data_IF_859720388260
#
_entry.id   IF_859720388260
#
_cell.length_a   1.000
_cell.length_b   1.000
_cell.length_c   1.000
_cell.angle_alpha   90.00
_cell.angle_beta   90.00
_cell.angle_gamma   90.00
#
_symmetry.space_group_name_H-M   'P 1'
#
loop_
_entity.id
_entity.type
_entity.pdbx_description
1 polymer ?
#
# COMPACT_ATOMS: atom_id res chain seq x y z
N UNK A 1 -16.66 -14.34 17.83
CA UNK A 1 -18.11 -13.82 17.27
C UNK A 1 -18.20 -14.04 16.02
N UNK A 2 -20.08 -15.16 15.85
CA UNK A 2 -20.32 -15.00 14.21
C UNK A 2 -20.69 -13.69 13.84
N UNK A 3 -20.32 -13.46 12.09
CA UNK A 3 -20.88 -12.85 11.68
C UNK A 3 -22.31 -13.25 11.36
N UNK A 4 -23.11 -12.72 11.67
CA UNK A 4 -24.82 -13.10 10.78
C UNK A 4 -25.58 -12.40 10.10
N UNK A 5 -26.37 -12.53 9.27
CA UNK A 5 -27.80 -11.32 8.95
C UNK A 5 -28.06 -10.66 10.13
N UNK A 6 -28.12 -11.39 10.73
CA UNK A 6 -29.03 -11.29 12.77
C UNK A 6 -28.16 -10.07 13.42
N UNK A 7 -26.53 -10.43 13.37
CA UNK A 7 -25.41 -9.40 14.16
C UNK A 7 -25.59 -8.01 13.16
N UNK A 8 -25.82 -8.27 11.77
CA UNK A 8 -26.03 -6.65 10.49
C UNK A 8 -27.09 -5.99 11.07
N UNK A 9 -28.14 -6.96 11.45
CA UNK A 9 -29.50 -5.67 11.51
C UNK A 9 -29.65 -5.29 13.25
N UNK A 10 -29.24 -6.11 13.99
CA UNK A 10 -29.08 -5.42 15.26
C UNK A 10 -28.26 -4.37 15.29
N UNK A 11 -27.14 -3.93 14.75
CA UNK A 11 -25.75 -3.01 14.61
C UNK A 11 -27.06 -1.91 13.48
N UNK A 12 -27.29 -1.98 13.09
CA UNK A 12 -28.05 -0.72 11.77
C UNK A 12 -29.61 -1.08 11.73
N UNK A 13 -30.38 0.00 11.79
CA UNK A 13 -31.46 -0.01 11.09
C UNK A 13 -31.63 0.11 9.64
N UNK A 14 -30.52 -0.41 8.98
CA UNK A 14 -30.52 -0.36 7.34
C UNK A 14 -30.62 -1.96 6.52
N UNK A 15 -31.64 -2.02 5.82
CA UNK A 15 -31.65 -2.88 5.04
C UNK A 15 -30.93 -3.82 4.42
N UNK A 16 -30.41 -5.04 4.87
CA UNK A 16 -29.20 -5.61 4.64
C UNK A 16 -28.68 -5.90 3.12
N UNK A 17 -29.84 -5.88 2.35
CA UNK A 17 -29.90 -5.77 0.88
C UNK A 17 -29.72 -5.02 0.15
N UNK A 18 -29.10 -3.82 0.83
CA UNK A 18 -28.93 -2.63 0.31
C UNK A 18 -27.64 -1.97 0.93
N UNK A 19 -27.00 -2.62 1.74
CA UNK A 19 -25.19 -2.90 1.84
C UNK A 19 -25.00 -2.90 0.74
N UNK A 20 -23.63 -2.45 0.43
CA UNK A 20 -22.61 -2.44 -0.59
C UNK A 20 -21.27 -2.52 0.34
N UNK A 21 -21.62 -1.71 1.17
CA UNK A 21 -19.30 -1.74 2.07
C UNK A 21 -19.81 -1.87 3.71
N UNK A 22 -18.92 -2.94 3.71
CA UNK A 22 -19.09 -3.16 5.29
C UNK A 22 -17.97 -3.50 6.02
N UNK A 23 -17.81 -2.26 7.24
CA UNK A 23 -16.19 -2.60 7.35
C UNK A 23 -16.21 -2.90 9.19
N UNK A 24 -16.36 -3.98 9.50
CA UNK A 24 -15.59 -4.67 10.64
C UNK A 24 -14.60 -5.17 11.38
N UNK A 25 -13.93 -3.80 11.42
CA UNK A 25 -12.48 -4.21 11.74
C UNK A 25 -12.21 -4.45 13.48
N UNK A 26 -11.52 -5.21 13.32
CA UNK A 26 -11.43 -5.29 15.56
C UNK A 26 -12.83 -5.70 15.82
N UNK A 27 -13.32 -6.67 15.33
CA UNK A 27 -14.65 -6.58 16.13
C UNK A 27 -15.04 -8.16 16.66
N UNK A 28 -13.72 -9.11 17.06
CA UNK A 28 -14.02 -10.09 17.56
C UNK A 28 -14.50 -11.35 16.46
N UNK A 29 -14.52 -11.00 15.19
CA UNK A 29 -14.98 -11.53 14.28
C UNK A 29 -14.33 -13.42 14.45
N UNK A 30 -14.88 -14.41 14.64
CA UNK A 30 -13.97 -15.67 14.60
C UNK A 30 -14.65 -16.43 13.42
N UNK A 31 -15.77 -16.06 12.97
CA UNK A 31 -16.53 -17.24 11.71
C UNK A 31 -17.78 -16.29 11.07
N UNK A 32 -17.51 -16.49 9.64
CA UNK A 32 -18.83 -16.06 9.07
C UNK A 32 -19.97 -16.80 8.40
N UNK A 33 -20.83 -16.43 8.82
CA UNK A 33 -22.30 -17.40 7.79
C UNK A 33 -22.82 -16.93 6.96
N UNK A 34 -23.66 -17.34 6.53
CA UNK A 34 -24.68 -16.98 4.99
C UNK A 34 -24.72 -15.20 5.45
N UNK A 35 -24.16 -14.87 3.96
CA UNK A 35 -24.13 -13.55 4.15
C UNK A 35 -24.64 -13.26 2.95
N UNK A 36 -25.48 -14.42 1.74
CA UNK A 36 -25.95 -14.04 0.56
C UNK A 36 -27.01 -13.21 0.22
N UNK A 37 -27.85 -13.10 1.35
CA UNK A 37 -28.53 -11.56 1.79
C UNK A 37 -27.84 -10.77 0.90
N UNK A 38 -26.88 -10.43 1.63
CA UNK A 38 -26.28 -9.49 1.06
C UNK A 38 -25.88 -8.76 -0.27
N UNK A 39 -26.64 -8.70 -1.54
CA UNK A 39 -27.10 -9.06 -2.65
C UNK A 39 -26.33 -7.73 -3.31
N UNK A 40 -26.18 -6.47 -2.50
CA UNK A 40 -25.15 -5.41 -3.25
C UNK A 40 -23.83 -5.29 -2.42
N UNK A 41 -23.30 -6.50 -1.73
CA UNK A 41 -21.96 -6.10 -1.01
C UNK A 41 -21.15 -6.07 -1.83
N UNK A 42 -20.32 -5.04 -2.24
CA UNK A 42 -19.07 -4.90 -3.01
C UNK A 42 -17.90 -4.72 -2.25
N UNK A 43 -18.04 -4.10 -1.22
CA UNK A 43 -16.31 -4.59 -0.25
C UNK A 43 -16.62 -5.34 1.13
N UNK A 44 -16.04 -5.72 1.34
CA UNK A 44 -15.57 -6.14 2.81
C UNK A 44 -14.73 -5.98 3.74
N UNK A 45 -14.50 -5.63 4.81
CA UNK A 45 -13.34 -5.30 5.92
C UNK A 45 -13.64 -6.32 6.98
N UNK A 46 -12.62 -7.12 7.07
CA UNK A 46 -12.80 -7.69 8.21
C UNK A 46 -11.01 -8.15 8.87
N UNK A 47 -10.80 -7.43 8.38
CA UNK A 47 -9.22 -6.80 9.32
C UNK A 47 -9.09 -6.68 10.85
N UNK A 48 -8.30 -7.68 11.41
CA UNK A 48 -8.11 -7.24 12.87
C UNK A 48 -9.06 -8.30 13.39
N UNK A 49 -9.57 -9.62 13.38
CA UNK A 49 -10.30 -10.41 13.78
C UNK A 49 -10.03 -11.78 14.08
N UNK A 50 -10.41 -12.57 14.18
CA UNK A 50 -10.20 -13.79 14.93
C UNK A 50 -10.25 -15.41 13.73
N UNK A 51 -10.67 -15.21 12.22
CA UNK A 51 -10.78 -15.91 10.88
C UNK A 51 -9.28 -16.66 11.11
N UNK A 52 -9.44 -17.87 11.19
CA UNK A 52 -8.51 -19.11 11.39
C UNK A 52 -8.60 -19.85 9.84
N UNK A 53 -9.47 -20.46 9.40
CA UNK A 53 -9.75 -21.99 9.11
C UNK A 53 -10.54 -21.94 8.13
N UNK A 54 -10.93 -23.21 7.01
CA UNK A 54 -12.14 -22.92 6.05
C UNK A 54 -13.72 -22.55 7.00
N UNK A 55 -13.45 -23.22 7.59
CA UNK A 55 -14.74 -23.02 8.67
C UNK A 55 -15.28 -21.62 8.79
N UNK A 56 -14.17 -21.04 9.53
CA UNK A 56 -14.79 -19.48 9.61
C UNK A 56 -14.68 -18.78 8.63
N UNK A 57 -14.25 -18.95 7.03
CA UNK A 57 -14.24 -18.15 6.07
C UNK A 57 -15.77 -18.47 4.78
N UNK A 58 -16.35 -19.53 5.47
CA UNK A 58 -17.19 -20.59 4.47
C UNK A 58 -18.52 -19.70 3.73
N UNK A 59 -18.85 -18.42 4.81
CA UNK A 59 -20.15 -17.84 4.82
C UNK A 59 -19.25 -16.76 3.21
N UNK A 60 -17.79 -16.39 3.18
CA UNK A 60 -17.57 -15.32 2.19
C UNK A 60 -18.03 -15.92 0.94
N UNK A 61 -17.53 -17.01 0.41
CA UNK A 61 -17.84 -17.64 -0.87
C UNK A 61 -19.38 -17.06 -1.23
N UNK A 62 -20.13 -17.42 -1.16
CA UNK A 62 -21.49 -16.98 -1.02
C UNK A 62 -21.74 -15.73 -1.83
N UNK A 63 -20.77 -14.63 -1.43
CA UNK A 63 -21.03 -13.64 -1.82
C UNK A 63 -20.20 -12.72 -3.03
N UNK A 64 -20.71 -13.54 -4.04
CA UNK A 64 -20.31 -13.81 -5.32
C UNK A 64 -20.38 -11.74 -5.83
N UNK A 65 -21.19 -11.34 -5.08
CA UNK A 65 -20.37 -9.58 -6.15
C UNK A 65 -19.14 -9.30 -5.36
N UNK A 66 -18.54 -9.58 -4.41
CA UNK A 66 -17.16 -8.60 -3.61
C UNK A 66 -16.00 -8.53 -4.75
N UNK A 67 -15.64 -7.20 -4.63
CA UNK A 67 -14.57 -6.74 -5.89
C UNK A 67 -13.53 -6.11 -4.80
N UNK A 68 -13.33 -6.07 -3.85
CA UNK A 68 -12.53 -5.78 -2.62
C UNK A 68 -13.30 -6.40 -1.18
N UNK A 69 -11.86 -7.18 -0.95
CA UNK A 69 -11.65 -8.05 0.14
C UNK A 69 -10.89 -7.94 1.06
N UNK A 70 -10.75 -7.00 2.48
CA UNK A 70 -9.48 -7.11 3.42
C UNK A 70 -9.93 -7.89 4.60
N UNK A 71 -9.16 -9.15 4.58
CA UNK A 71 -8.91 -10.49 5.70
C UNK A 71 -7.47 -10.19 6.59
N UNK A 72 -6.70 -9.00 7.00
CA UNK A 72 -5.76 -8.73 7.09
C UNK A 72 -5.58 -8.62 8.24
N UNK A 73 -4.38 -9.01 9.28
CA UNK A 73 -4.60 -9.73 10.28
C UNK A 73 -5.22 -10.54 11.40
N UNK A 74 -5.91 -11.78 10.56
CA UNK A 74 -6.05 -12.79 10.69
C UNK A 74 -5.24 -14.03 11.18
N UNK A 75 -5.98 -14.93 11.33
CA UNK A 75 -4.92 -16.46 11.36
C UNK A 75 -5.16 -17.40 10.13
N UNK A 76 -5.38 -16.73 9.42
CA UNK A 76 -5.69 -17.59 8.01
C UNK A 76 -4.43 -18.32 7.95
N UNK A 77 -4.58 -19.56 6.81
CA UNK A 77 -3.54 -20.42 6.46
C UNK A 77 -3.77 -20.79 5.30
N UNK A 78 -5.49 -20.58 4.88
CA UNK A 78 -6.32 -21.67 3.76
C UNK A 78 -6.58 -20.62 2.66
N UNK A 79 -7.98 -20.64 2.19
CA UNK A 79 -8.85 -19.79 1.05
C UNK A 79 -9.51 -20.14 0.09
N UNK A 80 -10.24 -21.33 0.59
CA UNK A 80 -11.00 -21.72 -0.06
C UNK A 80 -12.19 -21.06 -0.37
N UNK A 81 -12.90 -20.38 0.24
CA UNK A 81 -13.76 -19.27 0.08
C UNK A 81 -13.42 -18.03 -1.35
N UNK A 82 -11.62 -18.23 -1.78
CA UNK A 82 -11.72 -17.91 -3.02
C UNK A 82 -12.69 -18.00 -4.45
N UNK A 83 -12.68 -19.42 -4.14
CA UNK A 83 -13.38 -20.11 -5.40
C UNK A 83 -14.14 -19.75 -6.27
N UNK A 84 -15.57 -19.25 -5.52
CA UNK A 84 -16.41 -18.53 -6.74
C UNK A 84 -16.46 -16.75 -6.65
N UNK A 85 -15.10 -16.23 -5.87
CA UNK A 85 -14.91 -14.14 -5.92
C UNK A 85 -13.96 -14.14 -7.80
N UNK A 86 -15.12 -14.53 -8.38
CA UNK A 86 -14.39 -14.55 -9.81
C UNK A 86 -14.63 -12.70 -10.20
N UNK A 87 -15.24 -12.23 -9.22
CA UNK A 87 -15.35 -10.14 -9.74
C UNK A 87 -14.25 -9.53 -8.60
N UNK A 88 -13.17 -10.34 -7.89
CA UNK A 88 -12.66 -9.38 -7.16
C UNK A 88 -11.57 -9.06 -7.95
N UNK A 89 -11.47 -7.84 -7.27
CA UNK A 89 -10.32 -6.45 -8.45
C UNK A 89 -9.10 -6.30 -6.90
N UNK A 90 -9.57 -6.23 -5.71
CA UNK A 90 -8.34 -5.87 -4.70
C UNK A 90 -8.76 -7.17 -3.50
N UNK A 91 -7.64 -8.05 -2.89
CA UNK A 91 -7.59 -8.87 -2.15
C UNK A 91 -5.97 -8.56 -1.06
N UNK A 92 -6.62 -7.98 0.45
CA UNK A 92 -5.45 -8.07 1.25
C UNK A 92 -5.75 -9.04 2.17
N UNK A 93 -4.21 -9.94 2.15
CA UNK A 93 -4.08 -11.15 3.09
C UNK A 93 -2.79 -10.67 4.37
N UNK A 94 -2.45 -9.54 4.14
CA UNK A 94 -1.54 -9.21 4.87
C UNK A 94 -1.72 -9.62 6.19
N UNK A 95 -0.67 -10.22 7.11
CA UNK A 95 -0.48 -10.35 8.38
C UNK A 95 -1.48 -12.05 8.90
N UNK A 96 -1.24 -12.57 8.20
CA UNK A 96 -1.72 -13.67 8.13
C UNK A 96 -0.96 -15.30 8.31
N UNK A 97 -1.13 -16.20 8.34
CA UNK A 97 -0.01 -17.22 7.96
C UNK A 97 -0.33 -18.27 7.17
N UNK A 98 0.38 -17.69 5.83
CA UNK A 98 -0.34 -18.44 5.06
C UNK A 98 1.28 -19.24 4.11
N UNK A 99 1.91 -19.98 4.69
CA UNK A 99 3.25 -20.33 3.52
C UNK A 99 2.96 -20.91 2.32
N UNK A 100 1.58 -20.91 1.62
CA UNK A 100 1.45 -21.08 0.33
C UNK A 100 0.33 -20.54 -0.21
N UNK A 101 0.15 -19.90 -1.38
CA UNK A 101 -0.73 -19.40 -1.88
C UNK A 101 -2.11 -20.47 -2.03
N UNK A 102 -3.13 -19.92 -1.72
CA UNK A 102 -4.30 -21.45 -2.25
C UNK A 102 -4.68 -21.04 -4.13
N UNK A 103 -4.77 -22.53 -4.56
CA UNK A 103 -5.17 -22.44 -6.09
C UNK A 103 -6.44 -21.34 -6.55
N UNK A 104 -7.22 -21.91 -5.76
CA UNK A 104 -8.35 -20.82 -6.27
C UNK A 104 -8.18 -19.62 -6.39
N UNK A 105 -7.14 -19.16 -6.22
CA UNK A 105 -6.92 -17.56 -6.43
C UNK A 105 -6.29 -16.94 -8.08
N UNK A 106 -6.76 -18.58 -8.71
CA UNK A 106 -6.43 -18.80 -10.22
C UNK A 106 -7.99 -17.94 -10.57
N UNK A 107 -9.06 -18.12 -10.16
CA UNK A 107 -10.53 -17.72 -10.34
C UNK A 107 -10.82 -16.12 -10.44
N UNK A 108 -9.55 -15.66 -9.51
CA UNK A 108 -9.90 -14.43 -9.29
C UNK A 108 -8.96 -13.53 -10.40
N UNK A 109 -9.57 -13.51 -12.06
CA UNK A 109 -9.15 -12.87 -12.76
C UNK A 109 -8.92 -11.79 -13.08
N UNK A 110 -9.48 -10.92 -12.12
CA UNK A 110 -10.18 -9.13 -12.55
C UNK A 110 -9.33 -8.31 -11.55
N UNK A 111 -8.17 -9.26 -10.68
CA UNK A 111 -7.24 -9.22 -9.54
C UNK A 111 -6.38 -8.10 -9.92
N UNK A 112 -6.37 -6.67 -9.58
CA UNK A 112 -5.66 -5.71 -9.56
C UNK A 112 -4.42 -5.90 -8.95
N UNK A 113 -5.28 -5.61 -7.49
CA UNK A 113 -3.95 -5.38 -6.30
C UNK A 113 -3.93 -6.61 -5.15
N UNK A 114 -2.93 -7.40 -4.79
CA UNK A 114 -2.96 -8.60 -4.06
C UNK A 114 -1.53 -7.98 -3.15
N UNK A 115 -2.01 -7.75 -1.82
CA UNK A 115 -1.19 -7.85 -0.73
C UNK A 115 -1.21 -9.05 0.40
N UNK A 116 -0.28 -9.35 0.59
CA UNK A 116 0.14 -10.86 1.22
C UNK A 116 1.84 -10.24 2.17
N UNK A 117 1.83 -9.12 2.35
CA UNK A 117 2.84 -8.93 3.76
C UNK A 117 2.93 -9.74 4.60
N UNK A 118 3.59 -10.08 5.47
CA UNK A 118 3.54 -10.55 6.77
C UNK A 118 3.22 -11.84 6.47
N UNK A 119 3.99 -13.00 6.08
CA UNK A 119 3.12 -14.43 6.01
C UNK A 119 4.71 -14.98 5.89
N UNK A 120 4.23 -16.59 6.29
CA UNK A 120 5.37 -17.28 5.62
C UNK A 120 5.86 -17.59 4.42
N UNK A 121 4.85 -17.02 3.14
CA UNK A 121 5.17 -17.33 1.90
C UNK A 121 6.40 -17.82 1.26
N UNK A 122 7.44 -18.94 1.09
CA UNK A 122 8.17 -19.14 -0.22
C UNK A 122 8.14 -19.15 -1.51
N UNK A 123 7.26 -19.60 -2.17
CA UNK A 123 7.04 -18.99 -3.36
C UNK A 123 5.20 -18.82 -3.51
N UNK A 124 5.13 -18.19 -5.02
CA UNK A 124 3.93 -17.80 -5.43
C UNK A 124 3.44 -18.64 -6.67
N UNK A 125 2.53 -19.17 -6.42
CA UNK A 125 1.93 -20.02 -7.80
C UNK A 125 0.54 -19.00 -7.83
N UNK A 126 -0.34 -20.19 -9.84
CA UNK A 126 -1.64 -18.89 -9.50
C UNK A 126 -1.88 -17.60 -9.94
N UNK A 127 -0.71 -17.16 -10.10
CA UNK A 127 -0.74 -15.31 -10.15
C UNK A 127 -1.41 -15.32 -11.69
N UNK A 128 -1.04 -16.42 -12.85
CA UNK A 128 -0.81 -16.39 -14.30
C UNK A 128 -1.70 -15.82 -14.53
N UNK A 129 -3.35 -16.53 -14.41
CA UNK A 129 -4.40 -15.50 -14.40
C UNK A 129 -4.77 -14.92 -14.56
N UNK A 130 -4.42 -13.54 -13.45
CA UNK A 130 -4.59 -12.33 -12.94
C UNK A 130 -4.03 -11.43 -13.85
N UNK A 131 -4.20 -11.12 -15.00
CA UNK A 131 -3.10 -10.46 -15.76
C UNK A 131 -3.38 -9.07 -16.15
N UNK A 132 -4.24 -8.40 -15.07
CA UNK A 132 -4.77 -7.02 -14.98
C UNK A 132 -3.89 -6.73 -13.57
N UNK A 133 -2.89 -7.65 -12.74
CA UNK A 133 -2.39 -7.24 -11.35
C UNK A 133 -1.38 -6.22 -11.57
N UNK A 134 -1.86 -5.10 -11.09
CA UNK A 134 -0.94 -4.00 -11.30
C UNK A 134 0.06 -3.87 -10.07
N UNK A 135 -0.63 -3.99 -8.43
CA UNK A 135 0.13 -4.14 -7.33
C UNK A 135 0.07 -5.47 -7.08
N UNK A 136 1.31 -5.46 -6.50
CA UNK A 136 1.80 -7.24 -6.01
C UNK A 136 2.77 -6.73 -4.45
N UNK A 137 2.22 -7.06 -3.29
CA UNK A 137 2.95 -6.61 -2.46
C UNK A 137 3.31 -8.26 -1.18
N UNK A 138 5.01 -8.44 -1.42
CA UNK A 138 5.26 -9.49 -0.84
C UNK A 138 6.49 -9.41 0.47
N UNK A 139 6.07 -8.23 0.88
CA UNK A 139 7.34 -7.47 1.96
C UNK A 139 7.05 -8.31 3.34
N UNK A 140 8.14 -8.74 3.94
CA UNK A 140 7.93 -9.52 5.26
C UNK A 140 7.52 -11.20 4.95
N UNK A 141 8.20 -11.98 3.86
CA UNK A 141 7.84 -13.61 3.30
C UNK A 141 9.31 -13.92 3.66
N UNK A 142 9.33 -15.12 3.05
CA UNK A 142 10.42 -15.83 3.41
C UNK A 142 10.96 -16.25 2.38
N UNK A 143 10.75 -15.56 1.31
CA UNK A 143 11.29 -15.97 -0.34
C UNK A 143 13.10 -15.88 -0.38
N UNK A 144 13.23 -16.56 -1.51
CA UNK A 144 14.51 -16.82 -2.11
C UNK A 144 14.53 -16.12 -3.41
N UNK A 145 13.68 -16.13 -4.03
CA UNK A 145 13.22 -15.80 -5.15
C UNK A 145 12.36 -15.15 -5.36
N UNK A 146 12.53 -14.30 -6.28
CA UNK A 146 11.33 -13.16 -7.03
C UNK A 146 10.13 -14.40 -7.65
N UNK A 147 8.96 -14.09 -7.61
CA UNK A 147 8.31 -15.07 -8.01
C UNK A 147 8.14 -14.80 -9.87
N UNK A 148 7.62 -15.95 -10.32
CA UNK A 148 7.45 -16.35 -12.07
C UNK A 148 6.49 -15.10 -12.60
N UNK A 149 6.57 -13.59 -12.87
CA UNK A 149 5.79 -12.31 -13.56
C UNK A 149 5.38 -12.13 -14.84
N UNK A 150 5.71 -13.54 -15.77
CA UNK A 150 5.90 -13.18 -16.84
C UNK A 150 4.22 -13.32 -17.44
N UNK A 151 3.02 -13.72 -16.68
CA UNK A 151 1.64 -13.16 -17.25
C UNK A 151 1.35 -12.03 -17.04
N UNK A 152 1.69 -11.32 -15.75
CA UNK A 152 1.62 -9.88 -15.19
C UNK A 152 1.78 -8.65 -15.46
N UNK A 153 2.12 -8.81 -17.18
CA UNK A 153 2.81 -7.37 -17.90
C UNK A 153 2.35 -6.31 -17.41
N UNK A 154 1.13 -6.32 -16.68
CA UNK A 154 0.83 -4.83 -16.65
C UNK A 154 0.92 -4.41 -14.86
N UNK A 155 1.89 -5.02 -14.03
CA UNK A 155 2.43 -4.40 -12.84
C UNK A 155 3.50 -2.95 -13.06
N UNK A 156 2.60 -1.97 -11.79
CA UNK A 156 2.94 -1.15 -11.98
C UNK A 156 3.97 -0.55 -10.45
N UNK A 157 3.84 -1.89 -9.81
CA UNK A 157 4.19 -1.56 -8.51
C UNK A 157 4.69 -3.34 -7.70
N UNK A 158 5.86 -3.41 -7.34
CA UNK A 158 6.43 -4.96 -6.84
C UNK A 158 6.88 -4.37 -5.84
N UNK A 159 6.09 -4.62 -4.00
CA UNK A 159 7.32 -4.89 -3.35
C UNK A 159 7.72 -6.08 -2.85
N UNK A 160 8.94 -6.60 -2.84
CA UNK A 160 9.24 -7.97 -1.98
C UNK A 160 10.75 -7.24 -1.13
N UNK A 161 10.22 -6.49 -0.19
CA UNK A 161 11.35 -6.08 0.71
C UNK A 161 11.08 -7.12 2.16
N UNK A 162 12.60 -7.32 2.93
CA UNK A 162 12.24 -7.80 4.10
C UNK A 162 11.88 -9.32 3.78
N UNK A 163 13.28 -9.96 2.67
CA UNK A 163 12.85 -11.40 2.46
C UNK A 163 14.34 -11.65 1.87
N UNK A 164 14.43 -13.13 1.74
CA UNK A 164 15.87 -13.61 1.49
C UNK A 164 15.87 -14.07 0.01
N UNK A 165 15.89 -13.12 -1.09
CA UNK A 165 16.20 -13.13 -2.37
C UNK A 165 17.71 -12.16 -3.23
N UNK A 166 17.88 -13.67 -3.16
CA UNK A 166 19.44 -12.97 -4.01
C UNK A 166 19.33 -12.93 -5.38
N UNK A 167 19.52 -12.91 -6.23
CA UNK A 167 18.93 -12.91 -7.65
C UNK A 167 17.84 -12.28 -8.09
N UNK A 168 18.10 -11.15 -8.70
CA UNK A 168 16.67 -10.69 -9.42
C UNK A 168 16.28 -11.26 -10.87
N UNK A 169 15.15 -11.68 -10.67
CA UNK A 169 15.33 -12.50 -12.41
C UNK A 169 14.78 -11.27 -13.64
N UNK A 170 14.71 -11.67 -14.81
CA UNK A 170 14.45 -10.60 -15.82
C UNK A 170 12.84 -10.16 -15.71
N UNK A 171 12.77 -9.16 -15.89
CA UNK A 171 11.50 -7.79 -15.05
C UNK A 171 11.56 -6.99 -17.02
N UNK A 172 12.46 -7.46 -17.77
CA UNK A 172 11.82 -6.74 -19.05
C UNK A 172 10.46 -6.45 -19.53
N UNK A 173 9.80 -7.53 -19.37
CA UNK A 173 8.31 -7.61 -19.85
C UNK A 173 7.82 -6.86 -18.77
N UNK A 174 8.31 -6.37 -18.03
CA UNK A 174 7.25 -5.34 -17.21
C UNK A 174 7.44 -4.06 -17.39
N UNK A 175 7.22 -3.81 -18.52
CA UNK A 175 7.85 -2.50 -19.43
C UNK A 175 6.76 -1.30 -18.20
N UNK A 176 5.57 -1.53 -18.03
CA UNK A 176 4.95 -0.31 -17.30
C UNK A 176 5.35 -0.57 -15.54
N UNK A 177 6.25 -1.12 -15.19
CA UNK A 177 6.88 -0.95 -13.74
C UNK A 177 7.55 -0.06 -13.39
N UNK A 178 6.82 0.96 -12.61
CA UNK A 178 7.08 2.54 -11.78
C UNK A 178 7.93 2.28 -10.33
N UNK A 179 7.39 1.23 -9.92
CA UNK A 179 8.06 1.22 -8.15
C UNK A 179 8.38 -0.46 -8.26
N UNK A 180 9.75 -0.62 -7.97
CA UNK A 180 10.00 -1.82 -7.67
C UNK A 180 10.83 -1.72 -5.62
N UNK A 181 10.55 -2.26 -4.80
CA UNK A 181 10.81 -2.39 -3.48
C UNK A 181 11.35 -3.74 -2.86
N UNK A 182 12.69 -3.88 -3.28
CA UNK A 182 13.94 -5.48 -2.82
C UNK A 182 14.40 -4.98 -1.42
N UNK A 183 14.61 -4.15 -0.91
CA UNK A 183 14.92 -3.43 0.06
C UNK A 183 15.14 -4.78 1.39
N UNK A 184 16.14 -5.10 1.90
CA UNK A 184 16.65 -5.90 2.85
C UNK A 184 16.08 -7.30 2.52
N UNK A 185 17.20 -7.66 1.37
CA UNK A 185 17.79 -9.03 1.00
C UNK A 185 18.80 -9.04 0.57
N UNK A 186 19.25 -10.32 0.05
CA UNK A 186 20.54 -10.33 -0.32
C UNK A 186 20.78 -10.38 -1.47
N UNK A 187 20.56 -9.40 -2.20
CA UNK A 187 20.81 -8.76 -3.42
C UNK A 187 21.99 -8.90 -4.02
N UNK A 188 23.07 -9.56 -4.69
CA UNK A 188 24.44 -9.07 -5.03
C UNK A 188 24.60 -8.36 -6.30
N UNK A 189 23.62 -8.45 -6.83
CA UNK A 189 23.88 -7.27 -8.44
C UNK A 189 22.64 -6.97 -9.06
N UNK A 190 22.81 -6.24 -10.29
CA UNK A 190 21.48 -5.37 -10.92
C UNK A 190 21.60 -5.79 -11.92
N UNK A 191 20.81 -6.76 -12.83
CA UNK A 191 20.70 -7.46 -13.60
C UNK A 191 21.14 -6.22 -15.30
N UNK A 192 21.13 -6.36 -15.97
CA UNK A 192 21.40 -5.30 -17.37
C UNK A 192 19.92 -5.12 -17.72
N UNK A 193 19.05 -6.17 -17.77
CA UNK A 193 17.86 -6.24 -17.89
C UNK A 193 16.97 -4.86 -17.57
N UNK A 194 17.14 -4.41 -16.43
CA UNK A 194 16.88 -3.32 -15.87
C UNK A 194 17.14 -1.61 -16.63
N UNK A 195 17.42 -2.18 -17.97
CA UNK A 195 17.36 -1.16 -18.87
C UNK A 195 16.54 -0.80 -19.65
N UNK A 196 15.62 -1.68 -19.76
CA UNK A 196 14.47 -2.11 -20.55
C UNK A 196 13.28 -1.01 -19.67
N UNK A 197 13.44 -1.12 -18.45
CA UNK A 197 12.40 -0.73 -17.55
C UNK A 197 12.20 0.83 -17.73
N UNK A 198 12.11 1.27 -18.46
CA UNK A 198 12.13 2.84 -19.03
C UNK A 198 11.09 3.75 -18.13
N UNK A 199 10.30 3.43 -17.48
CA UNK A 199 9.39 4.21 -16.67
C UNK A 199 9.46 4.00 -15.43
N UNK A 200 10.27 3.15 -14.69
CA UNK A 200 10.83 3.20 -13.39
C UNK A 200 11.25 4.11 -12.32
N UNK A 201 10.61 4.73 -11.69
CA UNK A 201 10.48 5.64 -11.23
C UNK A 201 10.94 5.53 -9.33
N UNK A 202 10.79 4.82 -8.55
CA UNK A 202 11.04 4.39 -7.47
C UNK A 202 11.78 3.22 -7.54
N UNK A 203 13.09 2.65 -7.15
CA UNK A 203 13.96 1.83 -6.31
C UNK A 203 14.71 1.75 -4.94
N UNK A 204 14.14 0.74 -4.92
CA UNK A 204 14.58 0.72 -3.39
C UNK A 204 15.34 -0.86 -2.98
N UNK A 205 16.46 -0.52 -3.39
CA UNK A 205 17.52 -1.94 -3.21
C UNK A 205 18.44 -1.72 -1.49
N UNK A 206 17.97 -1.00 -1.27
CA UNK A 206 18.84 -0.40 0.36
C UNK A 206 19.27 -1.98 1.37
N UNK A 207 20.21 -2.23 2.04
CA UNK A 207 20.02 -3.40 2.93
C UNK A 207 20.51 -4.40 2.16
N UNK A 208 20.81 -4.91 1.23
CA UNK A 208 21.48 -5.49 0.10
C UNK A 208 22.85 -5.74 0.23
N UNK A 209 23.72 -6.63 -0.77
CA UNK A 209 24.64 -6.96 -0.70
C UNK A 209 25.76 -6.59 -1.79
N UNK A 210 24.77 -5.66 -2.82
CA UNK A 210 25.73 -4.71 -4.34
C UNK A 210 26.53 -4.27 -4.02
N UNK A 211 27.87 -4.51 -4.48
CA UNK A 211 29.04 -3.90 -4.34
C UNK A 211 29.92 -3.45 -5.77
N UNK A 212 28.80 -3.34 -7.24
CA UNK A 212 29.82 -2.85 -8.37
C UNK A 212 29.18 -1.89 -8.83
N UNK A 213 30.41 -1.39 -9.67
CA UNK A 213 29.69 0.46 -10.25
C UNK A 213 28.81 -0.47 -11.31
N UNK A 214 29.15 -1.34 -11.88
CA UNK A 214 29.18 -1.80 -13.27
C UNK A 214 27.01 -1.92 -12.79
N UNK A 215 26.61 -2.22 -11.53
CA UNK A 215 25.34 -2.67 -11.18
C UNK A 215 24.52 -1.05 -11.31
N UNK A 216 25.26 0.06 -11.24
CA UNK A 216 25.19 1.89 -11.28
C UNK A 216 25.13 1.85 -12.48
N UNK A 217 25.83 1.58 -13.55
CA UNK A 217 26.32 1.63 -15.12
C UNK A 217 24.60 1.18 -15.61
N UNK A 218 24.15 0.28 -15.00
CA UNK A 218 23.23 -0.39 -15.55
C UNK A 218 21.80 0.60 -15.20
N UNK A 219 22.10 1.39 -14.33
CA UNK A 219 20.44 2.45 -13.89
C UNK A 219 20.87 3.46 -14.51
N UNK A 220 21.54 3.79 -14.97
CA UNK A 220 22.30 5.70 -15.70
C UNK A 220 21.60 5.39 -17.13
N UNK A 221 20.95 4.50 -17.71
CA UNK A 221 19.82 4.70 -18.99
C UNK A 221 18.78 4.65 -18.52
N UNK A 222 18.51 4.82 -17.02
CA UNK A 222 16.83 4.93 -16.42
C UNK A 222 16.47 6.54 -15.89
N UNK A 223 15.98 7.40 -17.58
CA UNK A 223 15.85 9.16 -17.45
C UNK A 223 14.78 9.14 -16.70
N UNK A 224 13.65 8.51 -16.02
CA UNK A 224 13.08 8.21 -15.24
C UNK A 224 12.72 8.52 -13.68
N UNK A 225 13.80 7.45 -13.44
CA UNK A 225 14.46 6.96 -12.16
C UNK A 225 14.24 8.44 -11.23
N UNK A 226 13.65 8.79 -10.34
CA UNK A 226 13.26 9.86 -9.27
C UNK A 226 14.00 9.55 -8.01
N UNK A 227 13.57 8.29 -7.15
CA UNK A 227 13.83 7.72 -5.88
C UNK A 227 14.86 6.62 -5.89
N UNK A 228 16.37 6.61 -5.78
CA UNK A 228 16.83 5.16 -5.50
C UNK A 228 17.66 5.32 -4.20
N UNK A 229 16.96 4.19 -3.44
CA UNK A 229 17.85 3.60 -2.15
C UNK A 229 18.71 2.53 -2.48
N UNK A 230 19.80 2.52 -1.99
CA UNK A 230 20.90 1.91 -1.75
C UNK A 230 21.80 1.62 -0.56
N UNK A 231 21.15 2.41 0.36
CA UNK A 231 21.84 2.98 1.79
C UNK A 231 21.62 1.01 2.08
N UNK A 232 23.39 1.32 2.85
CA UNK A 232 23.29 -0.38 3.50
C UNK A 232 24.01 -1.66 2.65
N UNK A 233 24.21 -1.20 1.24
CA UNK A 233 25.14 -2.12 0.46
C UNK A 233 26.49 -1.84 0.45
N UNK A 234 27.41 -2.35 -0.22
CA UNK A 234 28.66 -2.42 0.08
C UNK A 234 29.45 -1.11 -0.79
N UNK A 235 28.85 -1.13 -1.86
CA UNK A 235 28.73 -0.12 -2.58
C UNK A 235 29.09 1.22 -2.32
N UNK A 236 28.02 1.28 -1.01
CA UNK A 236 28.12 2.80 -0.20
C UNK A 236 29.25 3.16 0.69
N UNK A 237 30.12 2.59 0.80
CA UNK A 237 31.53 2.66 1.38
C UNK A 237 32.76 2.98 0.53
N UNK A 238 32.41 2.85 -0.91
CA UNK A 238 33.34 3.72 -1.71
C UNK A 238 33.69 5.15 -2.13
N UNK A 239 34.77 4.88 -2.21
CA UNK A 239 34.89 6.83 -2.14
C UNK A 239 34.05 7.02 -3.24
N UNK A 240 33.76 8.64 -2.89
CA UNK A 240 32.65 9.23 -4.14
C UNK A 240 31.68 8.78 -3.95
N UNK A 241 31.00 8.02 -3.31
CA UNK A 241 29.87 6.76 -3.90
C UNK A 241 28.62 8.13 -4.44
N UNK A 242 28.42 8.94 -3.53
CA UNK A 242 27.28 10.03 -3.57
C UNK A 242 27.17 10.70 -4.92
N UNK A 243 28.73 10.68 -5.43
CA UNK A 243 28.61 12.09 -6.38
C UNK A 243 28.80 11.42 -7.50
N UNK A 244 29.15 10.21 -7.39
CA UNK A 244 29.45 9.28 -8.84
C UNK A 244 28.05 8.79 -9.23
N UNK A 245 27.20 8.72 -7.89
CA UNK A 245 25.71 7.95 -8.31
C UNK A 245 25.02 9.36 -8.88
N UNK A 246 25.12 10.57 -8.16
CA UNK A 246 24.49 11.32 -8.81
C UNK A 246 24.86 12.14 -10.12
N UNK A 247 25.93 12.09 -10.31
CA UNK A 247 26.48 12.23 -11.93
C UNK A 247 26.19 11.34 -12.71
N UNK A 248 26.35 9.88 -12.56
CA UNK A 248 25.61 8.77 -13.42
C UNK A 248 24.25 8.90 -14.04
N UNK A 249 23.63 9.46 -12.54
CA UNK A 249 21.40 9.25 -12.97
C UNK A 249 21.48 10.61 -12.66
N UNK A 250 21.30 11.26 -13.84
CA UNK A 250 20.88 12.91 -13.57
C UNK A 250 19.47 13.08 -13.24
N UNK A 251 18.88 12.40 -13.68
CA UNK A 251 16.96 12.21 -13.14
C UNK A 251 17.04 12.49 -12.23
N UNK A 252 18.13 11.76 -10.87
CA UNK A 252 17.38 11.23 -9.79
C UNK A 252 17.40 12.68 -8.42
N UNK A 253 16.10 13.09 -7.96
CA UNK A 253 15.88 13.70 -6.68
C UNK A 253 16.27 13.28 -5.56
N UNK A 254 15.81 11.65 -4.90
CA UNK A 254 15.96 11.49 -3.73
C UNK A 254 17.14 10.12 -3.92
N UNK A 255 18.51 10.12 -3.05
CA UNK A 255 19.74 9.59 -3.09
C UNK A 255 18.87 8.58 -1.37
N UNK A 256 19.19 7.65 -1.34
CA UNK A 256 19.01 6.99 0.04
C UNK A 256 18.64 7.81 0.94
N UNK A 257 17.12 7.75 0.96
CA UNK A 257 15.96 8.69 1.82
C UNK A 257 16.02 10.17 1.74
N UNK A 258 17.27 10.82 1.28
CA UNK A 258 17.85 12.02 1.62
C UNK A 258 17.40 12.73 -0.23
N UNK A 259 16.27 13.71 0.03
CA UNK A 259 16.07 14.40 -1.46
C UNK A 259 17.28 15.44 -0.98
N UNK A 260 17.61 15.69 -2.69
CA UNK A 260 19.15 16.89 -2.74
C UNK A 260 18.14 17.67 -4.13
N UNK A 261 16.72 17.57 -5.00
CA UNK A 261 16.71 18.64 -5.75
C UNK A 261 17.33 20.04 -5.13
N UNK A 262 16.99 21.20 -6.31
CA UNK A 262 17.49 22.01 -6.10
C UNK A 262 16.74 22.75 -5.39
N UNK A 263 15.06 22.90 -5.90
CA UNK A 263 13.91 23.10 -5.45
C UNK A 263 13.68 23.06 -4.05
N UNK A 264 14.05 21.93 -3.54
CA UNK A 264 13.55 21.48 -2.47
C UNK A 264 15.02 21.93 -1.58
N UNK A 265 15.86 22.53 -1.73
CA UNK A 265 17.01 22.71 -1.08
C UNK A 265 16.72 24.35 -0.68
N UNK A 266 16.00 25.14 -1.90
CA UNK A 266 15.98 26.58 -1.81
C UNK A 266 14.83 26.39 -0.73
N UNK A 267 13.86 25.87 -0.93
CA UNK A 267 12.50 26.01 -0.01
C UNK A 267 13.28 25.48 1.81
N UNK A 268 14.06 24.61 1.56
CA UNK A 268 14.92 24.21 3.01
C UNK A 268 15.70 25.39 3.37
N UNK A 269 16.61 26.12 2.70
CA UNK A 269 17.42 27.09 3.24
C UNK A 269 16.30 28.26 3.62
N UNK A 270 14.91 28.46 2.72
CA UNK A 270 14.26 30.12 3.53
C UNK A 270 13.54 29.42 4.76
N UNK A 271 13.10 28.11 4.56
CA UNK A 271 12.77 27.83 5.84
C UNK A 271 13.63 27.75 7.36
N UNK A 272 14.65 27.94 7.14
CA UNK A 272 15.84 27.57 7.89
C UNK A 272 16.35 29.28 8.38
N UNK A 273 16.26 30.28 7.39
CA UNK A 273 16.13 31.62 7.46
C UNK A 273 15.67 32.46 6.64
N UNK A 274 14.42 32.69 7.39
CA UNK A 274 13.16 33.35 7.36
C UNK A 274 14.09 35.28 7.05
N UNK A 275 14.25 35.73 5.60
CA UNK A 275 14.67 36.95 5.88
C UNK A 275 13.81 37.70 6.55
N UNK A 276 14.70 38.47 7.59
CA UNK A 276 13.82 39.29 8.65
C UNK A 276 12.75 40.17 7.73
N UNK A 277 11.49 40.37 8.62
CA UNK A 277 10.48 41.44 7.99
C UNK A 277 10.84 42.24 7.87
N UNK A 278 10.94 42.79 6.14
CA UNK A 278 10.83 44.03 5.72
C UNK A 278 9.27 44.22 5.95
N UNK A 279 8.95 45.67 6.72
CA UNK A 279 7.67 45.70 7.41
C UNK A 279 6.91 46.50 6.74
N UNK A 280 6.06 45.17 6.27
CA UNK A 280 4.62 46.13 5.87
C UNK A 280 4.08 46.57 7.02
N UNK A 281 3.98 47.92 7.54
CA UNK A 281 3.05 48.44 8.50
C UNK A 281 2.48 48.59 7.89
N UNK A 282 0.96 47.88 8.36
CA UNK A 282 0.02 48.37 8.43
C UNK A 282 -0.10 48.95 9.63
N UNK A 283 -0.90 49.85 9.94
CA UNK A 283 -1.34 50.55 10.74
C UNK A 283 -2.68 50.25 11.37
N UNK A 284 -3.17 50.26 12.53
CA UNK A 284 -3.66 49.53 12.90
C UNK A 284 -3.78 49.75 14.41
N UNK A 285 -4.06 50.87 14.44
CA UNK A 285 -4.43 51.71 15.98
C UNK A 285 -5.65 50.81 16.78
N UNK A 286 -5.55 50.68 17.96
CA UNK A 286 -6.77 51.05 18.92
C UNK A 286 -6.41 49.19 20.18
N UNK A 287 -5.91 48.99 21.10
CA UNK A 287 -6.02 49.29 22.42
C UNK A 287 -7.07 47.75 22.03
N UNK A 288 -6.65 46.88 23.37
CA UNK A 288 -7.09 47.15 24.73
C UNK A 288 -6.57 45.77 25.78
N UNK A 289 -5.78 45.83 27.03
CA UNK A 289 -5.23 44.89 28.15
C UNK A 289 -5.92 43.86 28.25
N UNK A 290 -5.20 42.50 28.70
CA UNK A 290 -5.30 41.85 29.74
C UNK A 290 -4.41 41.01 29.96
N UNK A 291 -3.40 41.07 31.13
CA UNK A 291 -2.70 39.91 32.11
C UNK A 291 -2.58 38.23 31.73
N UNK A 292 -1.13 38.67 32.68
CA UNK A 292 -0.39 37.38 32.38
C UNK A 292 -0.58 35.40 32.78
N UNK A 293 -0.39 34.59 32.33
CA UNK A 293 -0.76 33.06 32.72
C UNK A 293 0.68 32.81 32.37
N UNK A 294 1.07 32.32 33.48
CA UNK A 294 2.07 31.36 33.91
C UNK A 294 2.81 29.92 32.89
N UNK A 295 3.78 29.49 32.43
CA UNK A 295 4.27 28.28 32.93
C UNK A 295 3.96 27.15 32.02
N UNK A 296 4.74 26.40 31.23
CA UNK A 296 4.48 25.39 30.44
C UNK A 296 5.96 25.25 30.11
N UNK A 297 6.71 24.27 30.35
CA UNK A 297 7.66 23.58 30.73
C UNK A 297 7.56 23.26 28.38
N UNK A 298 9.31 23.16 27.88
CA UNK A 298 9.07 22.64 27.03
C UNK A 298 9.95 20.69 27.02
N UNK A 299 9.02 20.49 26.38
CA UNK A 299 9.52 18.62 25.92
C UNK A 299 10.49 19.09 25.25
N UNK A 300 11.98 18.50 25.85
CA UNK A 300 12.68 17.60 24.76
C UNK A 300 12.59 17.21 23.36
N UNK A 301 12.59 17.50 22.23
CA UNK A 301 12.68 16.59 21.43
C UNK A 301 13.93 15.73 21.32
N UNK A 302 14.04 14.81 21.38
CA UNK A 302 14.40 13.54 21.20
C UNK A 302 14.57 13.34 19.17
N UNK A 303 15.86 13.16 18.68
CA UNK A 303 15.76 13.11 17.23
C UNK A 303 15.83 11.41 16.67
N UNK A 304 14.66 10.86 16.64
CA UNK A 304 14.20 9.52 16.04
C UNK A 304 14.58 10.30 14.34
N UNK A 305 15.57 9.23 13.62
CA UNK A 305 15.43 9.43 12.11
C UNK A 305 14.18 9.00 11.51
N UNK A 306 13.74 9.72 10.72
CA UNK A 306 12.92 9.37 9.57
C UNK A 306 12.82 8.67 8.66
N UNK A 307 12.27 7.35 8.75
CA UNK A 307 12.58 6.26 7.72
C UNK A 307 11.32 6.53 6.58
N UNK A 308 11.39 6.08 5.57
CA UNK A 308 10.79 6.43 4.66
C UNK A 308 9.39 5.30 4.68
N UNK A 309 9.11 4.56 5.76
CA UNK A 309 8.23 3.80 5.55
C UNK A 309 6.90 4.93 6.36
N UNK A 310 6.07 5.27 5.80
CA UNK A 310 5.28 6.08 6.20
C UNK A 310 4.11 4.62 7.05
N UNK A 311 4.26 4.67 7.88
CA UNK A 311 3.43 3.75 8.84
C UNK A 311 2.37 4.10 8.33
N UNK A 312 1.35 2.75 7.89
CA UNK A 312 -0.19 3.27 7.50
C UNK A 312 -0.54 4.19 9.24
N UNK A 313 -0.76 5.59 9.11
CA UNK A 313 -1.04 6.14 10.03
C UNK A 313 -1.74 5.10 11.29
N UNK A 314 -1.23 5.44 12.36
CA UNK A 314 -1.69 4.61 13.59
C UNK A 314 -2.48 5.80 14.68
N UNK A 315 -2.60 6.37 13.81
CA UNK A 315 -3.70 7.67 14.44
C UNK A 315 -5.32 7.86 13.65
N UNK A 316 -6.04 7.11 13.96
CA UNK A 316 -6.94 6.85 13.06
C UNK A 316 -7.93 5.60 13.30
N UNK A 317 -7.37 4.35 13.47
CA UNK A 317 -7.72 3.01 13.70
C UNK A 317 -9.19 3.24 15.06
N UNK A 318 -10.16 3.80 14.91
CA UNK A 318 -10.85 3.68 15.69
C UNK A 318 -11.17 2.37 15.10
N UNK A 319 -12.29 1.48 16.48
CA UNK A 319 -12.80 0.07 16.14
C UNK A 319 -13.88 0.23 15.38
N UNK A 320 -14.06 0.63 14.41
CA UNK A 320 -15.36 1.15 13.51
C UNK A 320 -16.16 -0.09 12.92
N UNK A 321 -17.20 -0.73 13.32
CA UNK A 321 -18.25 -0.91 12.44
C UNK A 321 -19.16 0.11 11.81
N UNK A 322 -18.81 -0.13 10.58
CA UNK A 322 -19.35 0.62 9.64
C UNK A 322 -20.15 -0.46 8.46
N UNK A 323 -21.58 0.67 8.19
CA UNK A 323 -22.34 0.01 6.94
C UNK A 323 -22.68 0.72 5.84
N UNK A 324 -22.46 0.92 5.17
CA UNK A 324 -22.84 1.71 3.40
C UNK A 324 -23.59 1.39 2.93
N UNK A 325 -24.47 2.20 2.35
CA UNK A 325 -25.63 1.50 1.13
C UNK A 325 -25.44 2.51 0.10
N UNK A 326 -25.84 1.80 -0.99
CA UNK A 326 -26.13 3.12 -2.00
C UNK A 326 -26.59 4.16 -1.79
N UNK A 327 -26.44 5.56 -2.77
CA UNK A 327 -27.02 6.78 -1.85
C UNK A 327 -28.22 6.48 -2.75
N UNK A 328 -29.38 7.15 -2.02
CA UNK A 328 -30.30 6.91 -2.12
C UNK A 328 -30.85 8.25 -3.32
N UNK A 329 -31.62 7.99 -4.18
CA UNK A 329 -31.69 8.88 -5.18
C UNK A 329 -32.78 9.94 -4.90
N UNK A 330 -31.81 11.67 -4.95
CA UNK A 330 -32.06 12.67 -4.67
C UNK A 330 -33.99 12.83 -5.30
N UNK A 331 -34.91 12.60 -4.28
CA UNK A 331 -36.31 12.94 -4.72
C UNK A 331 -36.45 14.12 -5.68
N UNK A 332 -36.47 13.60 -6.95
CA UNK A 332 -37.16 15.31 -7.76
C UNK A 332 -38.21 15.57 -7.40
N UNK A 333 -38.10 17.00 -6.84
CA UNK A 333 -39.43 17.71 -6.48
C UNK A 333 -39.95 17.95 -7.39
N UNK A 334 -41.25 17.34 -7.31
CA UNK A 334 -42.34 17.76 -8.11
C UNK A 334 -42.04 19.21 -8.87
N UNK A 335 -42.20 20.00 -10.17
CA UNK A 335 -42.60 20.39 -10.95
C UNK A 335 -43.71 20.79 -10.74
N UNK A 336 -43.47 22.15 -9.73
CA UNK A 336 -45.04 22.97 -9.79
C UNK A 336 -45.94 23.53 -11.22
N UNK A 337 -46.39 22.86 -11.40
CA UNK A 337 -47.40 23.34 -12.57
C UNK A 337 -47.61 24.91 -11.98
N UNK A 338 -47.15 25.68 -13.02
CA UNK A 338 -47.81 26.89 -12.86
C UNK A 338 -48.92 27.15 -13.88
N UNK A 339 -50.07 26.91 -13.33
CA UNK A 339 -51.31 27.46 -13.86
C UNK A 339 -51.33 29.14 -14.19
N UNK A 340 -51.07 29.21 -15.72
CA UNK A 340 -51.27 30.53 -16.37
C UNK A 340 -53.06 30.50 -16.11
N UNK A 341 -53.51 31.81 -16.07
CA UNK A 341 -54.43 32.55 -15.58
C UNK A 341 -54.20 33.73 -16.58
#
# INVERSE_FOLDING_TARGET
>A
MRLTPVYLSQQSTTNVTEVTELRLAKQDIDSIDDLSCCIELRRLDLSNNQLSDAESTDGIKLIKTLTWLNLAHNQLNQGQFLRDLTNLVVLNLSNNSYIQLPMYLQNCTQLKALVLNNNDLHQIEHLGKAKDLNTLVLSHNKFEELPALKANVNLIKLSASFNSIRTIPDLSHLAGLRELRLSNNKILAIPESFRALRVLEILDLGLNLISNWKDIATLSELNTLVNLNLKGNKICQMEDYTQTVKQRIPSLRVLDTERFDQRFLHRKQRQKFPSGGEGRKTERTGSSAKGPREGRAKPQRSQEGRHPYRRPDKSKDEASFQIFTKPRPKAQRPKKQESES
#
